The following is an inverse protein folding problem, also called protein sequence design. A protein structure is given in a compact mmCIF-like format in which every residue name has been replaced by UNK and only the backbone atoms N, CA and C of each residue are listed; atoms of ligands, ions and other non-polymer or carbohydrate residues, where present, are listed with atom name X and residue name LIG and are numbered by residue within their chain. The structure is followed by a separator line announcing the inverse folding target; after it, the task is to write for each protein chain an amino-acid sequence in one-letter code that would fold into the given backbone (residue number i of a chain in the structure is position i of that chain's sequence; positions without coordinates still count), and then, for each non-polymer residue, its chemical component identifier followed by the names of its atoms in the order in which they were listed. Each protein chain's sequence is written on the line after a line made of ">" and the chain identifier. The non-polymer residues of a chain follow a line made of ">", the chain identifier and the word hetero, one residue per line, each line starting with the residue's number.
data_IF_123432237792
#
_entry.id   IF_123432237792
#
_cell.length_a   1.000
_cell.length_b   1.000
_cell.length_c   1.000
_cell.angle_alpha   90.00
_cell.angle_beta   90.00
_cell.angle_gamma   90.00
#
_symmetry.space_group_name_H-M   'P 1'
#
loop_
_entity.id
_entity.type
_entity.pdbx_description
1 polymer ?
#
# COMPACT_ATOMS: atom_id res chain seq x y z
N UNK A 1 1.04 -13.23 23.44
CA UNK A 1 0.78 -12.19 22.15
C UNK A 1 1.90 -11.32 22.12
N UNK A 2 3.27 -11.24 21.12
CA UNK A 2 4.27 -9.83 21.38
C UNK A 2 3.24 -8.49 21.42
N UNK A 3 3.86 -7.54 21.63
CA UNK A 3 3.17 -6.43 22.36
C UNK A 3 2.55 -5.83 20.99
N UNK A 4 3.74 -5.77 19.85
CA UNK A 4 3.22 -5.93 18.45
C UNK A 4 1.92 -6.24 17.93
N UNK A 5 1.93 -7.32 18.07
CA UNK A 5 1.10 -7.96 17.59
C UNK A 5 -0.61 -8.00 18.20
N UNK A 6 -0.68 -7.32 19.56
CA UNK A 6 -1.89 -6.44 19.99
C UNK A 6 -2.18 -5.04 19.21
N UNK A 7 -1.22 -4.61 19.30
CA UNK A 7 -1.08 -3.10 18.72
C UNK A 7 -1.62 -3.39 17.26
N UNK A 8 -1.44 -4.00 16.44
CA UNK A 8 -1.37 -4.38 15.34
C UNK A 8 -2.58 -4.28 15.15
N UNK A 9 -3.65 -5.27 15.73
CA UNK A 9 -4.95 -5.55 15.71
C UNK A 9 -5.65 -4.69 16.18
N UNK A 10 -5.30 -3.91 17.47
CA UNK A 10 -6.03 -2.72 17.27
C UNK A 10 -6.08 -1.52 16.48
N UNK A 11 -4.68 -1.40 15.60
CA UNK A 11 -5.17 -0.30 14.25
C UNK A 11 -5.89 -0.87 13.29
N UNK A 12 -5.77 -2.62 12.83
CA UNK A 12 -7.42 -2.50 12.04
C UNK A 12 -8.93 -2.48 12.38
N UNK A 13 -8.75 -2.84 13.94
CA UNK A 13 -10.17 -2.21 14.62
C UNK A 13 -10.25 -0.66 14.09
N UNK A 14 -9.32 -0.01 14.54
CA UNK A 14 -9.52 1.09 14.08
C UNK A 14 -10.11 1.92 12.63
N UNK A 15 -8.55 0.88 12.24
CA UNK A 15 -9.17 1.50 10.25
C UNK A 15 -10.19 1.47 10.22
N UNK A 16 -10.91 -0.20 10.40
CA UNK A 16 -12.14 -0.73 9.87
C UNK A 16 -13.12 -0.09 10.45
N UNK A 17 -12.99 0.81 11.75
CA UNK A 17 -14.20 1.45 12.29
C UNK A 17 -14.22 3.11 11.71
N UNK A 18 -12.92 3.53 10.74
CA UNK A 18 -13.47 4.48 10.26
C UNK A 18 -12.85 5.72 11.38
N UNK A 19 -11.81 4.80 12.01
CA UNK A 19 -11.13 5.95 13.50
C UNK A 19 -9.39 6.08 12.92
N UNK A 20 -9.45 6.21 11.61
CA UNK A 20 -8.00 6.72 11.13
C UNK A 20 -7.07 7.41 12.09
N UNK A 21 -7.15 8.44 12.73
CA UNK A 21 -6.05 9.01 13.15
C UNK A 21 -5.59 8.29 14.41
N UNK A 22 -6.74 6.97 15.01
CA UNK A 22 -6.44 6.54 16.32
C UNK A 22 -5.69 5.20 15.64
N UNK A 23 -6.05 4.89 14.69
CA UNK A 23 -5.28 3.56 13.69
C UNK A 23 -3.64 4.05 13.46
N UNK A 24 -3.29 5.11 13.14
CA UNK A 24 -1.83 5.84 12.88
C UNK A 24 -1.39 5.16 14.03
N UNK A 25 -1.77 6.08 15.39
CA UNK A 25 -1.21 5.70 16.80
C UNK A 25 -1.09 4.39 16.92
N UNK A 26 -1.69 3.49 16.51
CA UNK A 26 -1.71 2.12 17.07
C UNK A 26 -0.73 1.10 16.04
N UNK A 27 -0.43 1.56 14.89
CA UNK A 27 0.18 1.49 13.43
C UNK A 27 1.65 1.59 14.28
N UNK A 28 1.79 2.92 14.67
CA UNK A 28 3.56 3.15 14.91
C UNK A 28 3.57 2.60 16.13
N UNK A 29 2.64 2.33 17.00
CA UNK A 29 2.76 1.36 18.06
C UNK A 29 3.62 -0.37 17.95
N UNK A 30 2.56 -0.50 17.27
CA UNK A 30 2.46 -1.64 16.11
C UNK A 30 4.35 -1.81 15.41
N UNK A 31 4.51 -0.87 14.67
CA UNK A 31 6.16 -1.42 14.14
C UNK A 31 7.14 -1.01 15.42
N UNK A 32 6.86 -0.31 16.29
CA UNK A 32 8.03 0.01 17.21
C UNK A 32 8.26 -0.95 17.93
N UNK A 33 7.55 -1.84 18.55
CA UNK A 33 7.03 -3.32 19.28
C UNK A 33 7.72 -4.17 18.36
N UNK A 34 7.79 -4.27 16.92
CA UNK A 34 8.03 -5.53 16.34
C UNK A 34 6.59 -6.49 15.53
N UNK A 35 6.90 -6.59 14.09
CA UNK A 35 5.73 -7.30 13.84
C UNK A 35 6.32 -8.66 13.24
N UNK A 36 5.04 -9.51 13.36
CA UNK A 36 5.80 -10.70 12.50
C UNK A 36 5.93 -10.74 11.24
N UNK A 37 6.69 -11.50 10.54
CA UNK A 37 7.09 -11.43 9.15
C UNK A 37 6.01 -11.59 8.51
N UNK A 38 4.78 -12.95 9.09
CA UNK A 38 3.68 -12.81 8.37
C UNK A 38 2.22 -12.03 8.23
N UNK A 39 2.25 -11.21 9.33
CA UNK A 39 1.75 -9.96 8.98
C UNK A 39 1.92 -8.44 8.68
N UNK A 40 3.32 -8.37 8.43
CA UNK A 40 4.13 -7.06 8.11
C UNK A 40 3.75 -6.64 6.81
N UNK A 41 3.32 -7.30 5.32
CA UNK A 41 2.90 -7.00 4.16
C UNK A 41 1.51 -6.64 4.27
N UNK A 42 0.47 -6.75 5.26
CA UNK A 42 -0.85 -6.27 6.15
C UNK A 42 -0.77 -4.77 6.59
N UNK A 43 0.30 -5.03 7.71
CA UNK A 43 0.21 -3.97 8.17
C UNK A 43 1.18 -2.78 7.23
N UNK A 44 1.73 -2.73 6.96
CA UNK A 44 2.51 -1.77 5.59
C UNK A 44 1.15 -0.96 4.84
N UNK A 45 0.71 -2.70 4.24
CA UNK A 45 -0.84 -2.14 3.32
C UNK A 45 -1.58 -0.98 4.42
N UNK A 46 -2.85 -1.30 5.55
CA UNK A 46 -3.17 -0.76 5.85
C UNK A 46 -2.36 0.93 6.80
N UNK A 47 -1.26 0.60 7.66
CA UNK A 47 -0.85 1.88 7.72
C UNK A 47 -0.65 2.47 6.54
N UNK A 48 0.41 2.60 5.56
CA UNK A 48 0.56 3.13 4.12
C UNK A 48 -1.16 3.80 4.00
N UNK A 49 -2.20 3.13 3.52
CA UNK A 49 -3.89 3.52 3.68
C UNK A 49 -4.08 4.28 4.47
N UNK A 50 -4.11 4.08 5.39
CA UNK A 50 -4.37 5.31 6.71
C UNK A 50 -4.00 6.27 6.58
N UNK A 51 -2.39 6.19 6.34
CA UNK A 51 -1.75 7.72 6.46
C UNK A 51 -2.13 8.44 5.01
N UNK A 52 -2.43 7.87 4.15
CA UNK A 52 -3.17 8.64 2.63
C UNK A 52 -4.95 9.59 3.60
N UNK A 53 -5.43 8.40 4.18
CA UNK A 53 -6.61 8.52 4.54
C UNK A 53 -6.45 10.09 5.42
N UNK A 54 -5.79 9.81 6.22
CA UNK A 54 -5.34 11.19 7.27
C UNK A 54 -4.93 12.26 6.82
N UNK A 55 -4.27 12.00 5.24
CA UNK A 55 -3.48 13.30 4.64
C UNK A 55 -1.89 13.25 4.47
N UNK A 56 -1.59 12.45 5.41
CA UNK A 56 -0.24 12.24 5.43
C UNK A 56 0.44 11.90 4.29
N UNK A 57 0.51 12.24 3.31
CA UNK A 57 0.72 11.72 1.78
C UNK A 57 2.22 11.34 1.40
N UNK A 58 3.21 12.18 1.96
CA UNK A 58 4.45 11.86 1.92
C UNK A 58 5.35 10.26 2.38
N UNK A 59 4.29 10.29 3.80
CA UNK A 59 5.16 9.51 4.13
C UNK A 59 4.02 7.85 4.08
N UNK A 60 2.73 7.98 3.44
CA UNK A 60 2.07 7.08 2.78
C UNK A 60 2.85 6.31 2.38
N UNK A 61 3.45 7.69 0.70
CA UNK A 61 4.51 6.76 -0.55
C UNK A 61 5.34 6.16 0.39
N UNK A 62 6.32 6.90 1.28
CA UNK A 62 7.71 6.35 1.78
C UNK A 62 7.27 4.50 2.46
N UNK A 63 5.98 4.46 3.22
CA UNK A 63 5.40 2.79 3.89
C UNK A 63 5.49 2.14 2.56
N UNK A 64 4.16 2.50 1.16
CA UNK A 64 4.11 1.81 0.52
C UNK A 64 5.43 1.47 -0.74
N UNK A 65 5.80 2.54 -0.96
CA UNK A 65 7.40 1.99 -1.45
C UNK A 65 8.12 0.89 -0.94
N UNK A 66 8.22 1.51 0.66
CA UNK A 66 9.26 0.37 1.07
C UNK A 66 8.39 -1.02 0.51
N UNK A 67 7.30 -1.09 1.00
CA UNK A 67 6.06 -2.44 1.17
C UNK A 67 6.32 -2.88 -0.04
N UNK A 68 5.98 -2.75 -1.79
CA UNK A 68 6.09 -2.93 -2.85
C UNK A 68 7.85 -3.39 -3.14
N UNK A 69 8.52 -2.58 -2.33
CA UNK A 69 10.42 -3.36 -2.80
C UNK A 69 10.50 -4.62 -2.10
N UNK A 70 9.92 -4.96 -0.84
CA UNK A 70 9.91 -5.97 -0.24
C UNK A 70 8.72 -7.01 -0.61
N UNK A 71 7.71 -6.81 -1.28
CA UNK A 71 6.63 -7.60 -1.84
C UNK A 71 6.73 -7.36 -3.01
N UNK A 72 7.31 -7.43 -3.99
CA UNK A 72 7.59 -7.85 -5.38
C UNK A 72 5.88 -7.64 -6.48
N UNK A 73 5.73 -8.80 -6.16
CA UNK A 73 4.32 -9.55 -6.74
C UNK A 73 3.31 -8.99 -5.58
N UNK A 74 2.96 -8.47 -4.79
CA UNK A 74 1.67 -8.04 -4.08
C UNK A 74 1.26 -7.16 -5.19
N UNK A 75 0.15 -7.27 -5.92
CA UNK A 75 -0.64 -6.63 -6.50
C UNK A 75 -1.02 -5.16 -5.73
N UNK A 76 -1.90 -5.64 -4.13
CA UNK A 76 -2.68 -4.74 -3.99
C UNK A 76 -1.55 -3.71 -3.24
N UNK A 77 -0.51 -4.37 -2.77
CA UNK A 77 0.62 -2.69 -2.20
C UNK A 77 0.86 -2.04 -3.54
N UNK A 78 0.72 -2.27 -4.70
CA UNK A 78 0.96 -1.14 -5.75
C UNK A 78 -0.42 -0.93 -6.40
N UNK A 79 -1.36 -1.30 -5.94
CA UNK A 79 -2.54 -0.43 -5.96
C UNK A 79 -3.35 0.70 -5.05
N UNK A 80 -2.46 0.46 -3.81
CA UNK A 80 -2.57 1.61 -2.43
C UNK A 80 -1.69 2.44 -2.91
N UNK A 81 -0.23 2.13 -3.60
CA UNK A 81 0.83 3.18 -3.95
C UNK A 81 0.48 3.97 -4.61
N UNK A 82 -0.39 3.34 -5.67
CA UNK A 82 -0.82 4.01 -6.78
C UNK A 82 -2.08 5.18 -6.12
N UNK A 83 -2.73 4.83 -5.72
CA UNK A 83 -4.11 5.54 -4.65
C UNK A 83 -3.12 6.79 -4.04
N UNK A 84 -1.66 6.99 -3.30
CA UNK A 84 -1.53 7.58 -2.57
C UNK A 84 -1.37 8.51 -4.00
N UNK A 85 0.00 8.32 -4.79
CA UNK A 85 0.25 8.87 -5.61
C UNK A 85 -0.72 9.86 -6.70
N UNK A 86 -2.17 9.50 -7.10
CA UNK A 86 -3.31 9.82 -7.55
C UNK A 86 -3.40 11.26 -6.70
N UNK A 87 -3.15 10.94 -4.79
CA UNK A 87 -4.31 11.26 -4.14
C UNK A 87 -2.42 13.05 -4.18
N UNK A 88 -1.64 12.58 -4.24
CA UNK A 88 -0.45 13.54 -4.46
C UNK A 88 -0.17 14.25 -5.78
N UNK A 89 -1.40 13.92 -6.76
CA UNK A 89 -1.50 14.66 -8.24
C UNK A 89 -0.25 14.32 -9.38
N UNK A 90 0.80 13.21 -8.29
CA UNK A 90 1.06 12.80 -9.76
C UNK A 90 0.83 11.29 -10.17
N UNK A 91 -0.20 11.85 -11.51
CA UNK A 91 -0.89 10.75 -12.71
C UNK A 91 -0.37 9.66 -12.96
N UNK A 92 1.43 10.74 -13.60
CA UNK A 92 1.76 9.21 -14.39
C UNK A 92 1.98 8.48 -13.13
N UNK A 93 2.95 8.63 -12.43
CA UNK A 93 3.24 7.22 -10.98
C UNK A 93 2.30 6.84 -10.73
N UNK A 94 0.94 7.12 -10.50
CA UNK A 94 -0.07 6.19 -10.25
C UNK A 94 -0.69 5.59 -11.27
N UNK A 95 -0.29 5.53 -12.42
CA UNK A 95 -0.73 4.58 -13.81
C UNK A 95 0.20 4.01 -13.74
N UNK A 96 1.36 4.35 -13.36
CA UNK A 96 2.70 3.13 -13.98
C UNK A 96 2.72 2.29 -13.00
N UNK A 97 1.97 2.23 -11.45
CA UNK A 97 1.91 1.43 -10.64
C UNK A 97 0.39 0.74 -10.95
N UNK A 98 -0.44 0.96 -11.20
CA UNK A 98 -1.77 0.39 -11.61
C UNK A 98 -1.53 -0.71 -12.93
N UNK A 99 -0.62 -0.53 -13.64
CA UNK A 99 -0.29 -1.12 -14.86
C UNK A 99 0.76 -1.72 -14.17
N UNK A 100 1.51 -2.31 -13.29
CA UNK A 100 2.33 -2.87 -12.88
C UNK A 100 1.67 -4.03 -11.98
N UNK A 101 0.60 -3.65 -11.11
CA UNK A 101 -0.33 -4.42 -10.28
C UNK A 101 -1.60 -5.36 -11.08
N UNK A 102 -1.80 -4.81 -12.20
CA UNK A 102 -2.36 -5.76 -13.35
C UNK A 102 -1.28 -6.95 -13.79
N UNK A 103 -0.42 -6.31 -13.79
CA UNK A 103 0.35 -7.76 -14.95
C UNK A 103 0.99 -8.74 -13.59
N UNK A 104 1.33 -8.11 -11.97
CA UNK A 104 1.77 -8.90 -11.16
C UNK A 104 0.15 -10.06 -10.85
N UNK A 105 -0.72 -9.27 -11.01
CA UNK A 105 -2.03 -10.08 -10.45
C UNK A 105 -2.38 -11.53 -11.23
N UNK A 106 -1.61 -10.99 -12.44
CA UNK A 106 -1.65 -12.05 -13.43
C UNK A 106 -3.45 -12.15 -14.34
N UNK A 107 -3.65 -11.43 -14.29
CA UNK A 107 -5.11 -10.68 -14.91
C UNK A 107 -5.63 -11.54 -16.42
N UNK A 108 -6.45 -12.58 -16.46
CA UNK A 108 -6.81 -13.09 -18.07
C UNK A 108 -6.76 -12.27 -18.39
N UNK A 109 -6.44 -12.78 -19.35
CA UNK A 109 -6.41 -12.01 -20.97
C UNK A 109 -5.52 -11.04 -21.10
N UNK A 110 -4.94 -10.10 -20.25
CA UNK A 110 -4.26 -9.14 -20.03
C UNK A 110 -2.62 -9.35 -20.69
N UNK A 111 -1.83 -10.77 -20.69
CA UNK A 111 -0.43 -10.63 -21.50
C UNK A 111 -0.86 -10.29 -23.04
N UNK A 112 -1.83 -10.71 -23.76
CA UNK A 112 -2.09 -10.22 -25.57
C UNK A 112 -1.84 -8.65 -26.07
N UNK A 113 -2.18 -8.08 -24.72
CA UNK A 113 -2.20 -6.29 -24.65
C UNK A 113 -0.64 -5.75 -23.82
N UNK A 114 0.17 -6.63 -23.02
CA UNK A 114 1.32 -5.98 -22.24
C UNK A 114 1.27 -4.98 -23.14
N UNK A 115 2.38 -4.95 -24.33
CA UNK A 115 3.22 -3.98 -25.09
C UNK A 115 2.20 -2.90 -25.11
N UNK A 116 1.26 -3.03 -25.61
CA UNK A 116 0.45 -1.60 -25.48
C UNK A 116 0.33 -1.07 -24.23
N UNK A 117 -0.16 -1.80 -23.28
CA UNK A 117 -0.55 -1.53 -22.43
C UNK A 117 0.75 -0.33 -21.34
N UNK A 118 2.01 -1.04 -21.58
CA UNK A 118 3.04 -0.74 -21.03
C UNK A 118 4.02 0.52 -22.04
N UNK A 119 3.41 0.53 -23.07
CA UNK A 119 3.75 1.52 -24.06
C UNK A 119 2.72 2.85 -23.72
N UNK A 120 2.05 3.09 -23.66
CA UNK A 120 0.94 4.16 -22.42
C UNK A 120 1.26 4.50 -21.45
N UNK A 121 2.05 3.80 -20.83
CA UNK A 121 2.63 3.92 -19.01
C UNK A 121 4.05 4.16 -19.51
N UNK A 122 4.62 4.92 -20.12
CA UNK A 122 5.70 5.23 -20.99
C UNK A 122 5.94 6.32 -21.42
N UNK A 123 4.36 7.11 -22.35
CA UNK A 123 4.17 7.77 -22.66
C UNK A 123 3.63 8.96 -21.65
N UNK A 124 3.10 9.02 -20.27
CA UNK A 124 2.89 9.60 -19.18
C UNK A 124 4.08 10.01 -18.70
#
# INVERSE_FOLDING_TARGET
>A
MAAGSEALRRAWEHDSAGREAEAVVEYRAAFEAGIDAEDLPGALLGFGSTLRNVGELEESERVLREAVTRYPDNAALRVFLALTRWKRDDKGGAWRELVEALFRADAPGMARYERAIRGYSAEL
#
